data_IF_644572257022
#
_entry.id   IF_644572257022
#
_cell.length_a   1.000
_cell.length_b   1.000
_cell.length_c   1.000
_cell.angle_alpha   90.00
_cell.angle_beta   90.00
_cell.angle_gamma   90.00
#
_symmetry.space_group_name_H-M   'P 1'
#
loop_
_entity.id
_entity.type
_entity.pdbx_description
1 polymer ?
#
# COMPACT_ATOMS: atom_id res chain seq x y z
N UNK A 1 -15.63 -19.18 -25.53
CA UNK A 1 -15.96 -18.32 -25.59
C UNK A 1 -15.87 -16.72 -26.42
N UNK A 2 -14.78 -16.62 -26.77
CA UNK A 2 -14.13 -14.99 -27.64
C UNK A 2 -13.84 -15.83 -28.77
N UNK A 3 -13.55 -16.98 -29.01
CA UNK A 3 -13.00 -17.14 -30.45
C UNK A 3 -14.26 -17.87 -30.92
N UNK A 4 -15.21 -18.63 -30.23
CA UNK A 4 -16.56 -18.91 -31.45
C UNK A 4 -17.46 -18.48 -31.34
N UNK A 5 -16.90 -16.59 -31.06
CA UNK A 5 -17.74 -15.74 -31.04
C UNK A 5 -16.96 -14.79 -31.99
N UNK A 6 -15.80 -14.60 -32.83
CA UNK A 6 -15.12 -14.28 -33.76
C UNK A 6 -15.36 -15.23 -34.52
N UNK A 7 -15.34 -16.61 -34.64
CA UNK A 7 -15.59 -17.09 -35.89
C UNK A 7 -17.03 -17.74 -36.55
N UNK A 8 -18.04 -16.95 -35.65
CA UNK A 8 -19.39 -16.73 -35.53
C UNK A 8 -19.67 -15.91 -36.67
N UNK A 9 -19.00 -14.83 -36.56
CA UNK A 9 -18.94 -13.50 -37.64
C UNK A 9 -18.55 -14.02 -39.12
N UNK A 10 -17.76 -14.74 -39.14
CA UNK A 10 -16.83 -15.12 -40.24
C UNK A 10 -17.99 -16.25 -40.96
N UNK A 11 -18.21 -17.14 -40.25
CA UNK A 11 -18.85 -18.35 -41.24
C UNK A 11 -20.70 -18.03 -40.49
N UNK A 12 -20.98 -19.17 -40.15
CA UNK A 12 -22.20 -18.93 -39.35
C UNK A 12 -22.66 -19.34 -37.85
N UNK A 13 -23.53 -19.28 -37.44
CA UNK A 13 -23.66 -19.08 -35.75
C UNK A 13 -23.48 -20.85 -35.76
N UNK A 14 -24.26 -21.55 -36.12
CA UNK A 14 -24.59 -23.08 -36.46
C UNK A 14 -23.07 -23.76 -36.50
N UNK A 15 -22.46 -23.52 -37.38
CA UNK A 15 -20.61 -24.55 -37.90
C UNK A 15 -20.06 -23.73 -36.74
N UNK A 16 -19.75 -22.25 -35.84
CA UNK A 16 -19.25 -22.25 -34.91
C UNK A 16 -20.20 -22.98 -33.58
N UNK A 17 -21.05 -23.34 -33.17
CA UNK A 17 -21.90 -23.97 -32.39
C UNK A 17 -20.94 -25.65 -32.26
N UNK A 18 -20.93 -26.21 -33.41
CA UNK A 18 -20.60 -27.44 -33.68
C UNK A 18 -19.17 -27.57 -33.48
N UNK A 19 -18.69 -26.64 -34.02
CA UNK A 19 -16.62 -26.71 -33.66
C UNK A 19 -16.54 -26.53 -32.53
N UNK A 20 -17.10 -25.68 -31.70
CA UNK A 20 -17.02 -25.48 -30.19
C UNK A 20 -17.58 -26.00 -29.55
N UNK A 21 -18.43 -27.22 -29.56
CA UNK A 21 -19.77 -27.60 -29.18
C UNK A 21 -20.10 -26.86 -28.00
N UNK A 22 -20.55 -25.82 -28.25
CA UNK A 22 -21.45 -24.92 -27.50
C UNK A 22 -22.92 -24.33 -27.93
N UNK A 23 -23.96 -24.76 -27.39
CA UNK A 23 -25.25 -24.66 -27.84
C UNK A 23 -25.60 -23.42 -28.42
N UNK A 24 -26.35 -23.52 -29.17
CA UNK A 24 -26.68 -22.43 -30.12
C UNK A 24 -27.37 -21.22 -29.82
N UNK A 25 -28.35 -21.57 -28.67
CA UNK A 25 -28.54 -20.24 -27.78
C UNK A 25 -27.83 -19.63 -26.68
N UNK A 26 -26.81 -20.34 -26.36
CA UNK A 26 -26.06 -19.90 -25.73
C UNK A 26 -24.83 -18.95 -26.28
N UNK A 27 -24.81 -19.58 -27.65
CA UNK A 27 -23.65 -18.89 -28.23
C UNK A 27 -24.25 -17.52 -29.08
N UNK A 28 -25.44 -17.72 -29.28
CA UNK A 28 -26.49 -16.12 -30.04
C UNK A 28 -26.75 -15.21 -28.73
N UNK A 29 -27.08 -15.85 -27.57
CA UNK A 29 -27.24 -14.85 -26.59
C UNK A 29 -25.71 -14.22 -25.78
N UNK A 30 -24.25 -14.51 -25.95
CA UNK A 30 -23.01 -13.92 -26.05
C UNK A 30 -23.02 -13.30 -27.26
N UNK A 31 -23.18 -13.55 -28.33
CA UNK A 31 -23.14 -12.68 -29.30
C UNK A 31 -24.12 -11.06 -29.64
N UNK A 32 -25.39 -11.32 -29.14
CA UNK A 32 -26.26 -10.48 -28.95
C UNK A 32 -25.61 -9.15 -27.38
N UNK A 33 -25.25 -9.56 -26.78
CA UNK A 33 -24.75 -9.27 -25.43
C UNK A 33 -23.11 -8.78 -25.67
N UNK A 34 -22.12 -8.96 -26.71
CA UNK A 34 -21.15 -8.84 -27.35
C UNK A 34 -20.60 -8.68 -25.68
N UNK A 35 -20.43 -9.94 -24.80
CA UNK A 35 -19.50 -10.35 -24.50
C UNK A 35 -19.02 -11.68 -23.92
N UNK A 36 -17.78 -11.78 -23.85
CA UNK A 36 -17.06 -13.36 -23.85
C UNK A 36 -16.90 -13.52 -22.05
N UNK A 37 -16.59 -11.96 -21.63
CA UNK A 37 -16.71 -12.30 -20.34
C UNK A 37 -17.72 -12.45 -18.89
N UNK A 38 -17.36 -14.45 -18.35
CA UNK A 38 -18.37 -14.88 -17.39
C UNK A 38 -17.79 -13.43 -16.37
N UNK A 39 -18.94 -12.12 -16.00
CA UNK A 39 -18.99 -11.69 -14.65
C UNK A 39 -20.16 -12.38 -14.03
N UNK A 40 -19.24 -12.63 -12.82
CA UNK A 40 -19.76 -12.85 -11.56
C UNK A 40 -20.20 -12.17 -10.35
N UNK A 41 -21.28 -12.03 -9.79
CA UNK A 41 -21.61 -11.41 -8.53
C UNK A 41 -21.82 -9.75 -8.61
N UNK A 42 -22.30 -9.38 -7.75
CA UNK A 42 -23.19 -7.63 -8.29
C UNK A 42 -22.04 -6.63 -7.87
N UNK A 43 -21.25 -7.06 -7.04
CA UNK A 43 -20.10 -5.79 -6.98
C UNK A 43 -19.16 -5.64 -8.07
N UNK A 44 -19.28 -4.58 -8.64
CA UNK A 44 -18.32 -3.85 -9.59
C UNK A 44 -17.30 -3.49 -8.69
N UNK A 45 -15.97 -3.28 -9.88
CA UNK A 45 -14.62 -2.08 -9.51
C UNK A 45 -15.07 -0.62 -10.02
N UNK A 46 -15.42 -0.09 -8.87
CA UNK A 46 -15.70 1.23 -9.22
C UNK A 46 -14.68 2.05 -10.06
N UNK A 47 -13.39 1.52 -10.11
CA UNK A 47 -12.66 2.36 -10.51
C UNK A 47 -12.09 1.60 -11.70
N UNK A 48 -11.63 2.18 -12.95
CA UNK A 48 -10.75 0.93 -13.73
C UNK A 48 -9.06 0.90 -13.67
N UNK A 49 -8.32 -0.38 -14.13
CA UNK A 49 -7.42 -0.25 -13.33
C UNK A 49 -6.29 0.40 -13.66
N UNK A 50 -5.96 1.91 -14.59
CA UNK A 50 -5.33 2.49 -14.61
C UNK A 50 -5.34 3.62 -13.90
N UNK A 51 -7.12 4.24 -13.52
CA UNK A 51 -7.20 5.24 -12.37
C UNK A 51 -6.63 4.59 -10.88
N UNK A 52 -7.02 3.17 -10.90
CA UNK A 52 -6.52 2.97 -9.47
C UNK A 52 -5.27 2.44 -9.46
N UNK A 53 -4.48 2.34 -10.49
CA UNK A 53 -2.98 2.53 -10.53
C UNK A 53 -2.34 4.38 -10.06
N UNK A 54 -2.94 5.13 -10.55
CA UNK A 54 -2.85 6.45 -10.27
C UNK A 54 -3.40 7.11 -8.71
N UNK A 55 -4.03 6.15 -8.07
CA UNK A 55 -4.69 6.29 -6.42
C UNK A 55 -3.43 5.64 -6.12
N UNK A 56 -2.85 4.42 -6.86
CA UNK A 56 -1.53 3.88 -5.98
C UNK A 56 -0.76 4.45 -5.97
N UNK A 57 -0.31 4.97 -6.77
CA UNK A 57 1.25 6.02 -7.00
C UNK A 57 0.51 7.31 -6.02
N UNK A 58 -0.29 8.11 -6.25
CA UNK A 58 0.00 8.98 -5.74
C UNK A 58 -0.08 8.74 -3.69
N UNK A 59 -0.57 7.80 -3.93
CA UNK A 59 -0.15 7.43 -1.87
C UNK A 59 1.24 6.94 -1.80
N UNK A 60 1.96 6.83 -2.70
CA UNK A 60 3.19 6.15 -2.04
C UNK A 60 4.01 7.48 -2.52
N UNK A 61 3.87 8.62 -3.32
CA UNK A 61 4.46 10.02 -3.11
C UNK A 61 3.91 10.50 -1.80
N UNK A 62 3.38 10.47 -1.26
CA UNK A 62 2.57 11.14 0.09
C UNK A 62 3.21 10.39 1.52
N UNK A 63 3.12 9.12 1.21
CA UNK A 63 4.41 8.07 2.51
C UNK A 63 5.55 8.84 2.07
N UNK A 64 6.56 8.62 0.64
CA UNK A 64 7.62 9.52 0.57
C UNK A 64 7.67 10.68 1.29
N UNK A 65 6.56 11.59 0.95
CA UNK A 65 6.91 13.00 1.55
C UNK A 65 6.54 12.98 2.83
N UNK A 66 6.52 12.22 3.69
CA UNK A 66 6.54 12.06 5.33
C UNK A 66 4.23 11.96 5.52
N UNK A 67 3.64 12.61 4.51
CA UNK A 67 2.15 12.83 4.74
C UNK A 67 1.44 11.37 4.49
N UNK A 68 1.76 10.52 5.16
CA UNK A 68 1.30 9.16 5.22
C UNK A 68 -0.44 9.34 5.44
N UNK A 69 -1.41 8.79 4.19
CA UNK A 69 -2.58 8.68 4.33
C UNK A 69 -3.07 7.61 5.44
N UNK A 70 -4.08 8.21 5.94
CA UNK A 70 -4.59 7.19 7.03
C UNK A 70 -6.02 6.48 6.53
N UNK A 71 -6.59 5.29 6.88
CA UNK A 71 -7.44 4.54 5.96
C UNK A 71 -8.59 5.11 5.82
N UNK A 72 -8.94 6.54 6.45
CA UNK A 72 -9.81 7.03 6.41
C UNK A 72 -10.18 8.28 5.54
N UNK A 73 -8.38 8.84 5.19
CA UNK A 73 -7.80 9.59 4.44
C UNK A 73 -7.94 9.25 2.48
N UNK A 74 -7.85 7.88 2.54
CA UNK A 74 -7.69 7.01 1.60
C UNK A 74 -9.17 6.65 1.09
N UNK A 75 -10.23 6.46 1.89
CA UNK A 75 -11.79 6.36 1.60
C UNK A 75 -12.33 7.97 1.06
N UNK A 76 -11.62 8.90 1.75
CA UNK A 76 -12.07 10.39 1.20
C UNK A 76 -11.65 10.45 0.15
N UNK A 77 -10.40 10.15 -0.04
CA UNK A 77 -9.79 10.26 -1.66
C UNK A 77 -10.45 9.59 -2.50
N UNK A 78 -10.87 8.58 -2.70
CA UNK A 78 -11.40 7.75 -3.70
C UNK A 78 -12.60 8.07 -3.58
N UNK A 79 -13.25 8.56 -3.03
CA UNK A 79 -14.44 9.24 -3.09
C UNK A 79 -14.49 10.76 -3.88
N UNK A 80 -13.96 11.74 -3.49
CA UNK A 80 -13.44 12.54 -4.32
C UNK A 80 -12.51 12.32 -5.96
N UNK A 81 -11.96 11.63 -5.86
CA UNK A 81 -12.12 10.90 -7.22
C UNK A 81 -12.59 10.47 -7.84
N UNK A 82 -13.79 9.89 -6.91
CA UNK A 82 -14.56 9.16 -7.96
C UNK A 82 -15.83 10.56 -8.75
N UNK A 83 -16.47 11.11 -7.74
CA UNK A 83 -16.87 12.39 -8.39
C UNK A 83 -15.81 13.03 -9.21
N UNK A 84 -15.15 13.56 -8.74
CA UNK A 84 -14.55 14.15 -9.90
C UNK A 84 -14.28 13.43 -11.56
N UNK A 85 -14.17 12.65 -11.39
CA UNK A 85 -14.10 12.11 -12.94
C UNK A 85 -16.11 11.83 -13.07
N UNK A 86 -17.06 11.80 -12.37
CA UNK A 86 -18.45 11.49 -12.86
C UNK A 86 -18.26 10.02 -12.63
N UNK A 87 -17.67 9.63 -11.87
CA UNK A 87 -18.00 7.83 -12.24
C UNK A 87 -19.25 7.36 -11.39
N UNK A 88 -20.30 6.76 -11.62
CA UNK A 88 -21.12 6.47 -10.98
C UNK A 88 -20.90 5.47 -10.02
N UNK A 89 -20.69 5.72 -8.68
CA UNK A 89 -20.14 4.93 -7.37
C UNK A 89 -21.40 4.68 -6.56
N UNK A 90 -21.34 3.58 -5.47
CA UNK A 90 -21.62 3.33 -4.38
C UNK A 90 -21.48 4.16 -3.14
N UNK A 91 -20.53 4.74 -3.15
CA UNK A 91 -20.02 5.36 -1.98
C UNK A 91 -21.26 6.57 -1.31
N UNK A 92 -20.93 6.39 0.00
CA UNK A 92 -21.73 7.08 1.30
C UNK A 92 -21.10 8.24 2.15
N UNK A 93 -21.93 8.99 2.39
CA UNK A 93 -20.85 9.89 3.42
C UNK A 93 -19.76 10.44 3.23
N UNK A 94 -19.24 11.24 1.77
CA UNK A 94 -18.21 11.58 1.59
C UNK A 94 -17.13 10.65 1.34
N UNK A 95 -17.18 9.43 1.66
CA UNK A 95 -15.77 7.56 2.07
C UNK A 95 -16.65 6.83 0.95
N UNK A 96 -15.60 6.47 0.80
CA UNK A 96 -15.69 5.02 0.15
C UNK A 96 -15.79 3.59 1.73
N UNK A 97 -16.59 2.61 0.99
CA UNK A 97 -16.90 1.76 2.21
C UNK A 97 -15.60 0.82 2.88
N UNK A 98 -15.56 0.30 3.27
CA UNK A 98 -14.30 -0.71 3.85
C UNK A 98 -14.32 -1.94 3.01
N UNK A 99 -15.51 -2.31 2.70
CA UNK A 99 -15.37 -2.99 1.11
C UNK A 99 -14.79 -2.92 0.38
N UNK A 100 -14.19 -1.45 -0.40
CA UNK A 100 -13.67 -1.08 -1.40
C UNK A 100 -12.78 -1.53 -0.92
N UNK A 101 -11.97 -0.68 0.48
CA UNK A 101 -10.94 -0.26 0.85
C UNK A 101 -10.06 -2.10 0.80
N UNK A 102 -10.61 -2.93 1.70
CA UNK A 102 -10.23 -4.20 0.87
C UNK A 102 -10.09 -4.70 -0.22
N UNK A 103 -10.82 -4.82 -1.39
CA UNK A 103 -10.74 -5.14 -2.72
C UNK A 103 -9.95 -4.17 -3.51
N UNK A 104 -9.37 -2.73 -2.96
CA UNK A 104 -8.16 -2.07 -3.54
C UNK A 104 -7.06 -2.75 -2.93
N UNK A 105 -6.70 -3.07 -2.15
CA UNK A 105 -5.77 -3.55 -0.96
C UNK A 105 -5.47 -4.73 -1.88
N UNK A 106 -6.33 -5.38 -1.87
CA UNK A 106 -6.57 -7.26 -2.55
C UNK A 106 -5.66 -7.09 -4.01
N UNK A 107 -6.24 -6.24 -4.99
CA UNK A 107 -5.65 -5.61 -6.43
C UNK A 107 -3.97 -4.59 -5.91
N UNK A 108 -3.86 -4.56 -5.02
CA UNK A 108 -2.45 -3.49 -5.07
C UNK A 108 -1.50 -4.47 -3.61
N UNK A 109 -1.00 -5.60 -3.91
CA UNK A 109 -0.62 -6.36 -2.85
C UNK A 109 0.90 -5.83 -2.45
N UNK A 110 1.35 -4.60 -3.80
CA UNK A 110 2.61 -3.84 -3.06
C UNK A 110 2.43 -2.60 -2.09
N UNK A 111 1.09 -2.31 -1.98
CA UNK A 111 0.98 -1.75 -0.91
C UNK A 111 0.48 -2.41 0.14
N UNK A 112 0.34 -1.80 1.44
CA UNK A 112 0.26 -2.18 2.84
C UNK A 112 0.16 -1.08 3.79
N UNK A 113 -0.70 -1.33 4.90
CA UNK A 113 -0.81 -0.55 6.31
C UNK A 113 0.13 -0.49 7.17
N UNK A 114 1.34 -0.35 7.39
CA UNK A 114 2.10 0.34 8.74
C UNK A 114 1.68 1.40 9.74
N UNK A 115 1.90 1.07 11.02
CA UNK A 115 2.26 2.09 11.28
C UNK A 115 3.48 2.69 11.88
N UNK A 116 3.45 4.14 11.54
CA UNK A 116 5.02 5.12 11.17
C UNK A 116 5.58 4.56 12.76
N UNK A 117 7.07 4.42 13.01
CA UNK A 117 7.59 5.48 14.61
C UNK A 117 6.98 6.53 14.74
N UNK A 118 6.82 7.08 15.86
CA UNK A 118 6.11 8.59 16.28
C UNK A 118 7.56 9.20 16.18
N UNK A 119 7.71 9.24 14.70
CA UNK A 119 8.58 10.78 14.30
C UNK A 119 8.35 11.98 14.42
N UNK A 120 8.19 13.03 15.28
CA UNK A 120 8.00 14.41 15.43
C UNK A 120 8.44 14.89 13.73
N UNK A 121 7.81 15.58 13.11
CA UNK A 121 7.69 16.63 12.00
C UNK A 121 9.35 16.99 11.92
N UNK A 122 9.73 17.86 13.18
CA UNK A 122 10.71 18.42 14.00
C UNK A 122 11.99 17.59 13.75
N UNK A 123 11.83 16.27 14.08
CA UNK A 123 12.81 15.32 13.88
C UNK A 123 12.86 14.68 12.11
N UNK A 124 12.21 14.34 11.70
CA UNK A 124 12.47 14.30 10.06
C UNK A 124 13.28 15.65 9.53
N UNK A 125 12.70 16.88 10.34
CA UNK A 125 13.24 18.03 9.43
C UNK A 125 14.54 18.32 9.78
N UNK A 126 14.93 18.33 10.94
CA UNK A 126 16.78 17.83 11.30
C UNK A 126 17.52 16.95 10.54
N UNK A 127 16.91 16.29 10.21
CA UNK A 127 17.75 14.93 9.65
C UNK A 127 17.82 15.42 7.93
N UNK A 128 18.75 16.52 7.65
CA UNK A 128 18.72 17.15 7.07
C UNK A 128 20.95 17.36 6.66
N UNK A 129 21.24 16.67 5.28
CA UNK A 129 22.42 16.29 5.14
C UNK A 129 23.40 17.67 5.60
N UNK A 130 22.96 18.83 6.02
CA UNK A 130 23.58 19.74 6.32
C UNK A 130 23.63 19.91 8.13
N UNK A 131 22.82 19.74 8.62
CA UNK A 131 22.08 19.27 10.20
C UNK A 131 23.11 18.46 10.77
N UNK A 132 22.81 17.15 9.86
CA UNK A 132 23.98 15.73 9.86
C UNK A 132 25.35 16.01 9.87
N UNK A 133 26.02 16.83 8.95
CA UNK A 133 27.40 17.43 8.75
C UNK A 133 28.07 18.16 9.80
N UNK A 134 26.84 19.51 10.42
CA UNK A 134 27.18 19.96 11.65
C UNK A 134 27.33 19.15 12.96
N UNK A 135 26.43 18.19 12.91
CA UNK A 135 26.26 16.97 14.21
C UNK A 135 27.34 16.38 14.25
N UNK A 136 28.14 15.61 13.01
CA UNK A 136 29.05 15.06 13.13
C UNK A 136 30.52 15.79 13.19
N UNK A 137 30.65 17.23 12.55
CA UNK A 137 31.79 18.23 12.66
C UNK A 137 31.87 18.57 14.19
N UNK A 138 30.84 18.83 15.00
CA UNK A 138 30.94 19.25 16.34
C UNK A 138 31.36 18.07 17.32
N UNK A 139 30.68 16.65 17.05
CA UNK A 139 30.75 15.46 17.39
C UNK A 139 32.14 15.20 17.64
N UNK A 140 33.42 15.26 16.52
CA UNK A 140 34.40 14.86 16.02
C UNK A 140 35.32 15.79 16.75
N UNK A 141 35.09 17.56 16.89
CA UNK A 141 35.60 18.44 17.75
C UNK A 141 35.46 18.03 19.15
N UNK A 142 34.41 17.46 19.53
CA UNK A 142 34.92 17.21 21.11
C UNK A 142 35.12 15.92 21.50
N UNK A 143 35.54 14.83 20.30
CA UNK A 143 36.64 13.47 20.73
C UNK A 143 37.59 13.99 20.36
N UNK A 144 38.21 15.14 19.21
CA UNK A 144 39.26 15.29 19.35
C UNK A 144 40.00 15.86 20.48
N UNK A 145 39.30 16.97 20.81
CA UNK A 145 39.34 17.52 22.22
C UNK A 145 39.90 17.28 23.65
N UNK A 146 39.18 16.27 23.26
CA UNK A 146 39.16 15.53 25.38
C UNK A 146 39.69 14.19 25.09
N UNK A 147 40.60 13.82 23.46
CA UNK A 147 41.25 12.42 23.17
C UNK A 147 40.18 11.23 23.43
N UNK A 148 39.00 11.69 23.61
CA UNK A 148 38.05 10.21 23.71
C UNK A 148 38.08 9.44 22.61
N UNK A 149 38.56 9.21 21.26
CA UNK A 149 38.47 8.31 20.57
C UNK A 149 39.39 7.10 20.96
N UNK A 150 40.37 7.44 21.83
CA UNK A 150 41.51 6.30 22.42
C UNK A 150 40.68 5.66 23.82
N UNK A 151 39.70 6.23 24.19
CA UNK A 151 39.39 6.07 25.67
C UNK A 151 37.67 5.74 26.03
N UNK A 152 37.11 4.78 24.78
CA UNK A 152 35.79 4.56 24.75
C UNK A 152 35.05 4.23 26.37
N UNK A 153 35.92 4.15 27.70
CA UNK A 153 35.24 3.53 28.52
C UNK A 153 35.22 4.92 29.24
N UNK A 154 35.42 6.41 28.95
CA UNK A 154 35.05 7.42 29.82
C UNK A 154 33.69 8.17 28.66
N UNK A 155 32.88 7.61 27.94
CA UNK A 155 31.78 8.23 27.39
C UNK A 155 30.62 7.22 28.05
N UNK A 156 29.73 8.16 29.01
CA UNK A 156 28.64 8.03 29.32
C UNK A 156 27.81 7.82 28.51
N UNK A 157 26.39 7.25 28.02
CA UNK A 157 25.45 8.05 27.71
C UNK A 157 24.37 8.63 28.64
N UNK A 158 24.10 9.49 29.00
CA UNK A 158 23.36 10.20 29.73
C UNK A 158 22.14 10.34 29.67
N UNK A 159 21.43 9.47 29.03
CA UNK A 159 19.94 10.13 27.79
C UNK A 159 18.92 9.68 29.64
N UNK A 160 17.92 10.98 29.39
CA UNK A 160 16.99 10.59 30.52
C UNK A 160 15.81 9.55 29.85
N UNK A 161 15.52 8.38 30.58
CA UNK A 161 13.90 7.92 30.00
C UNK A 161 13.08 8.77 30.50
N UNK A 162 12.38 9.07 29.34
CA UNK A 162 11.02 10.08 29.36
C UNK A 162 9.89 8.86 29.75
N UNK A 163 9.18 8.73 30.70
CA UNK A 163 8.40 7.50 30.82
C UNK A 163 6.85 8.72 30.21
N UNK A 164 6.85 8.30 29.18
CA UNK A 164 5.37 8.69 28.37
C UNK A 164 4.22 8.48 28.91
N UNK A 165 3.39 9.37 29.58
CA UNK A 165 2.24 9.19 30.34
C UNK A 165 1.16 8.71 29.08
N UNK A 166 0.77 9.13 28.42
CA UNK A 166 0.28 8.83 27.32
C UNK A 166 0.91 7.94 25.85
N UNK A 167 -0.18 7.16 25.41
CA UNK A 167 0.56 6.20 24.39
C UNK A 167 -0.35 6.67 23.18
N UNK A 168 -0.17 7.49 22.44
CA UNK A 168 -0.82 8.19 21.09
C UNK A 168 0.66 7.43 19.76
N UNK A 169 -0.45 6.35 19.54
CA UNK A 169 0.02 5.50 18.37
C UNK A 169 -0.52 6.30 17.46
N UNK A 170 0.46 6.50 16.23
CA UNK A 170 0.13 7.26 14.85
C UNK A 170 -0.87 6.28 14.08
N UNK A 171 -1.55 6.94 13.39
CA UNK A 171 -2.54 5.97 12.76
C UNK A 171 -1.90 5.20 11.63
N UNK A 172 -2.20 3.87 11.51
CA UNK A 172 -1.76 3.20 10.31
C UNK A 172 -1.60 4.26 8.90
N UNK A 173 -0.85 3.67 7.98
CA UNK A 173 -0.52 4.51 6.73
C UNK A 173 -0.12 3.59 5.78
N UNK A 174 -0.40 3.66 4.49
CA UNK A 174 -0.19 2.86 3.14
C UNK A 174 1.33 3.00 3.28
N UNK A 175 2.21 1.84 2.94
CA UNK A 175 3.35 1.87 2.81
C UNK A 175 3.68 0.55 1.39
N UNK A 176 4.82 1.06 0.58
CA UNK A 176 5.02 0.23 -0.10
C UNK A 176 5.92 -0.54 0.09
N UNK A 177 5.87 -1.88 -0.11
CA UNK A 177 6.04 -3.59 0.28
C UNK A 177 7.52 -3.70 -0.82
N UNK A 178 8.71 -3.57 -0.66
CA UNK A 178 9.61 -4.14 -1.42
C UNK A 178 9.23 -5.62 -1.43
N UNK A 179 9.30 -6.40 -2.14
CA UNK A 179 9.23 -7.96 -2.43
C UNK A 179 10.40 -8.31 -1.39
N UNK A 180 10.04 -8.77 -0.55
CA UNK A 180 10.68 -9.82 0.12
C UNK A 180 11.72 -11.01 -0.64
N UNK A 181 12.74 -10.40 -1.01
CA UNK A 181 13.52 -12.03 -1.06
C UNK A 181 13.43 -12.79 0.01
N UNK A 182 13.03 -13.75 -0.31
CA UNK A 182 12.87 -15.01 0.89
C UNK A 182 13.89 -14.74 1.92
N UNK A 183 13.86 -15.11 3.23
CA UNK A 183 14.71 -15.34 4.60
C UNK A 183 15.91 -14.58 5.08
N UNK A 184 15.42 -14.19 6.14
CA UNK A 184 15.92 -13.95 7.41
C UNK A 184 15.65 -14.00 8.59
N UNK A 185 15.92 -15.25 8.96
CA UNK A 185 15.26 -15.55 10.39
C UNK A 185 14.49 -14.78 11.55
N UNK A 186 13.31 -15.04 12.29
CA UNK A 186 12.97 -14.29 13.34
C UNK A 186 13.73 -14.43 14.92
N UNK A 187 14.98 -14.09 14.75
CA UNK A 187 15.37 -13.90 16.42
C UNK A 187 14.32 -13.96 17.66
N UNK A 188 13.30 -14.29 17.59
CA UNK A 188 12.86 -14.88 18.79
C UNK A 188 13.52 -15.00 20.05
N UNK A 189 14.00 -14.17 21.03
CA UNK A 189 13.99 -14.50 22.26
C UNK A 189 13.29 -15.11 23.06
N UNK A 190 14.08 -16.21 23.13
CA UNK A 190 13.33 -17.44 23.93
C UNK A 190 14.15 -16.96 24.91
N UNK A 191 13.50 -16.82 26.23
CA UNK A 191 13.59 -16.48 27.89
C UNK A 191 14.02 -18.08 28.36
N UNK A 192 15.57 -18.21 28.61
CA UNK A 192 16.06 -18.97 29.23
C UNK A 192 15.62 -19.04 30.79
N UNK A 193 14.58 -19.20 31.41
CA UNK A 193 14.56 -19.90 32.59
C UNK A 193 15.67 -20.02 33.33
N UNK A 194 16.38 -19.67 33.73
CA UNK A 194 17.61 -19.97 34.99
C UNK A 194 16.93 -20.31 36.34
N UNK A 195 17.60 -20.95 37.01
CA UNK A 195 17.57 -21.58 38.47
C UNK A 195 16.57 -23.11 39.19
N UNK A 196 17.07 -23.57 40.08
CA UNK A 196 18.48 -24.10 40.11
C UNK A 196 18.18 -25.82 39.88
#
# INVERSE_FOLDING_TARGET
MRRAMEESQLTSISSASIKYNIPIGTLHRHIKKDSHKKQLGRFRCVFSPELEKLISEHARELDARFYGLTRDSLKQLAYRVAEQNAIKHPFKNKKAGEAWLQGFMSRNPDLSFRTPEPTSIARCSAFNRHQVGIFYDNLWNILEKYELLQRPDDIFNMDETGVKTSAQKPPKVPFWQRKKTSRSDKFGRKKVSLLP
#
